data_IF_021080499299
#
_entry.id   IF_021080499299
#
_cell.length_a   1.000
_cell.length_b   1.000
_cell.length_c   1.000
_cell.angle_alpha   90.00
_cell.angle_beta   90.00
_cell.angle_gamma   90.00
#
_symmetry.space_group_name_H-M   'P 1'
#
loop_
_entity.id
_entity.type
_entity.pdbx_description
1 polymer ?
#
# COMPACT_ATOMS: atom_id res chain seq x y z
N UNK A 1 -6.04 -11.20 -54.14
CA UNK A 1 -7.03 -10.40 -52.98
C UNK A 1 -5.82 -10.93 -51.96
N UNK A 2 -5.01 -10.03 -51.88
CA UNK A 2 -3.55 -10.34 -50.74
C UNK A 2 -3.42 -8.90 -50.21
N UNK A 3 -4.37 -8.59 -49.69
CA UNK A 3 -4.06 -7.06 -48.75
C UNK A 3 -4.71 -7.16 -47.29
N UNK A 4 -4.22 -8.20 -46.30
CA UNK A 4 -5.29 -8.31 -44.88
C UNK A 4 -4.14 -9.13 -43.73
N UNK A 5 -2.80 -8.78 -43.87
CA UNK A 5 -2.29 -9.60 -42.72
C UNK A 5 -0.97 -7.81 -42.63
N UNK A 6 -1.22 -6.90 -41.85
CA UNK A 6 -0.76 -6.12 -41.57
C UNK A 6 -1.69 -5.28 -40.49
N UNK A 7 -1.80 -6.23 -39.31
CA UNK A 7 -2.23 -5.90 -37.90
C UNK A 7 -1.78 -6.77 -36.85
N UNK A 8 -0.82 -6.70 -36.54
CA UNK A 8 0.10 -7.67 -35.39
C UNK A 8 0.79 -7.28 -34.40
N UNK A 9 0.57 -6.53 -32.97
CA UNK A 9 1.57 -6.33 -32.32
C UNK A 9 1.68 -4.93 -32.15
N UNK A 10 0.87 -3.89 -31.54
CA UNK A 10 0.85 -2.90 -30.83
C UNK A 10 0.11 -3.47 -29.82
N UNK A 11 0.89 -4.17 -28.81
CA UNK A 11 1.06 -4.91 -27.54
C UNK A 11 2.11 -4.98 -26.97
N UNK A 12 3.42 -4.03 -27.02
CA UNK A 12 3.69 -4.31 -25.83
C UNK A 12 3.39 -3.10 -24.53
N UNK A 13 2.30 -4.66 -24.12
CA UNK A 13 1.56 -4.20 -22.88
C UNK A 13 2.65 -3.33 -22.08
N UNK A 14 2.48 -2.41 -21.56
CA UNK A 14 2.41 -1.12 -20.71
C UNK A 14 3.53 -2.19 -19.85
N UNK A 15 4.06 -2.36 -19.07
CA UNK A 15 4.91 -2.99 -17.88
C UNK A 15 5.12 -1.48 -17.47
N UNK A 16 3.86 -1.38 -16.35
CA UNK A 16 4.06 -0.92 -15.31
C UNK A 16 5.01 -1.10 -14.63
N UNK A 17 6.06 -0.08 -13.90
CA UNK A 17 6.59 -0.67 -12.67
C UNK A 17 5.77 -1.01 -11.58
N UNK A 18 5.56 -2.21 -11.37
CA UNK A 18 5.53 -2.94 -9.87
C UNK A 18 6.53 -1.73 -9.03
N UNK A 19 5.83 -1.25 -8.55
CA UNK A 19 6.31 -0.07 -7.64
C UNK A 19 6.27 -1.02 -6.37
N UNK A 20 7.72 -1.45 -5.91
CA UNK A 20 8.00 -1.99 -4.84
C UNK A 20 7.56 -1.15 -3.68
N UNK A 21 6.45 -1.67 -3.06
CA UNK A 21 5.57 -0.93 -1.64
C UNK A 21 6.68 -0.83 -0.87
N UNK A 22 7.33 0.02 0.15
CA UNK A 22 8.13 0.66 0.91
C UNK A 22 8.22 -0.38 2.51
N UNK A 23 9.06 -0.51 3.07
CA UNK A 23 8.02 -1.76 4.48
C UNK A 23 7.34 -1.17 5.26
N UNK A 24 7.00 -0.04 5.05
CA UNK A 24 5.33 0.96 5.66
C UNK A 24 4.48 0.90 4.95
N UNK A 25 4.61 0.50 3.87
CA UNK A 25 3.28 0.59 3.03
C UNK A 25 2.99 -0.91 2.91
N UNK A 26 3.88 -1.88 2.84
CA UNK A 26 3.61 -3.42 3.20
C UNK A 26 2.98 -3.76 4.65
N UNK A 27 3.38 -2.76 5.93
CA UNK A 27 3.04 -3.12 6.96
C UNK A 27 1.33 -2.09 6.92
N UNK A 28 1.45 -1.29 6.28
CA UNK A 28 -0.33 -0.74 5.99
C UNK A 28 -0.93 -1.80 5.45
N UNK A 29 -0.74 -2.51 4.12
CA UNK A 29 -1.53 -3.17 3.63
C UNK A 29 -1.91 -4.46 4.74
N UNK A 30 -0.81 -5.08 5.33
CA UNK A 30 -1.46 -6.09 5.89
C UNK A 30 -2.12 -5.96 7.43
N UNK A 31 -1.82 -4.48 8.04
CA UNK A 31 -2.77 -4.35 9.02
C UNK A 31 -4.28 -4.09 8.58
N UNK A 32 -4.55 -3.71 7.16
CA UNK A 32 -5.87 -3.28 7.15
C UNK A 32 -6.67 -4.57 6.32
N UNK A 33 -5.42 -5.44 5.79
CA UNK A 33 -5.94 -7.12 6.03
C UNK A 33 -6.50 -7.77 6.58
N UNK A 34 -5.68 -7.30 8.21
CA UNK A 34 -6.23 -8.32 9.56
C UNK A 34 -7.50 -7.04 9.85
N UNK A 35 -7.72 -5.85 9.86
CA UNK A 35 -9.01 -5.42 10.50
C UNK A 35 -10.09 -5.86 9.34
N UNK A 36 -9.90 -5.95 8.28
CA UNK A 36 -11.12 -6.51 7.05
C UNK A 36 -11.43 -7.70 7.68
N UNK A 37 -10.43 -8.60 7.90
CA UNK A 37 -10.76 -10.49 8.63
C UNK A 37 -11.47 -10.13 10.10
N UNK A 38 -11.04 -9.27 10.67
CA UNK A 38 -12.30 -9.31 12.18
C UNK A 38 -12.93 -8.63 11.89
N UNK A 39 -13.71 -7.65 10.66
CA UNK A 39 -14.83 -6.72 10.56
C UNK A 39 -15.58 -7.91 9.43
N UNK A 40 -15.51 -8.66 8.70
CA UNK A 40 -15.92 -9.71 7.99
C UNK A 40 -16.17 -11.02 8.11
N UNK A 41 -15.63 -11.37 8.75
CA UNK A 41 -14.73 -13.10 9.17
C UNK A 41 -15.35 -13.54 10.29
N UNK A 42 -14.72 -12.66 11.31
CA UNK A 42 -14.76 -12.76 12.68
C UNK A 42 -16.43 -13.06 13.30
N UNK A 43 -17.14 -14.02 13.39
CA UNK A 43 -18.53 -14.38 14.24
C UNK A 43 -18.73 -13.88 15.15
N UNK A 44 -17.62 -14.01 16.39
CA UNK A 44 -17.72 -13.87 17.76
C UNK A 44 -16.79 -13.04 18.05
N UNK A 45 -17.21 -11.93 18.98
CA UNK A 45 -16.48 -11.01 19.60
C UNK A 45 -16.09 -11.37 20.84
N UNK A 46 -15.89 -12.60 21.43
CA UNK A 46 -15.11 -12.95 22.44
C UNK A 46 -14.88 -12.41 23.87
N UNK A 47 -16.21 -12.03 23.93
CA UNK A 47 -16.16 -10.78 25.19
C UNK A 47 -15.32 -9.65 24.87
N UNK A 48 -15.33 -8.99 23.75
CA UNK A 48 -15.05 -7.40 23.42
C UNK A 48 -13.89 -7.89 22.60
N UNK A 49 -12.53 -9.11 22.72
CA UNK A 49 -11.66 -8.74 22.20
C UNK A 49 -11.82 -8.92 20.76
N UNK A 50 -12.43 -8.89 19.87
CA UNK A 50 -12.77 -8.51 18.30
C UNK A 50 -12.78 -7.27 18.38
N UNK A 51 -13.74 -6.53 19.19
CA UNK A 51 -13.98 -5.07 19.42
C UNK A 51 -12.48 -4.05 19.12
N UNK A 52 -12.16 -4.52 20.42
CA UNK A 52 -10.35 -4.19 21.10
C UNK A 52 -9.68 -4.50 20.01
N UNK A 53 -9.66 -5.85 19.24
CA UNK A 53 -8.31 -5.98 18.03
C UNK A 53 -8.55 -4.80 16.77
N UNK A 54 -10.05 -4.42 16.69
CA UNK A 54 -10.34 -3.41 16.10
C UNK A 54 -9.58 -2.46 16.44
N UNK A 55 -10.06 -1.63 17.21
CA UNK A 55 -9.40 -0.67 18.21
C UNK A 55 -7.69 -0.37 17.51
N UNK A 56 -6.99 -1.61 18.34
CA UNK A 56 -5.76 -1.50 17.96
C UNK A 56 -5.23 -1.51 16.80
N UNK A 57 -5.84 -2.17 15.69
CA UNK A 57 -4.79 -2.36 14.56
C UNK A 57 -5.60 -0.95 13.67
N UNK A 58 -6.74 0.06 14.24
CA UNK A 58 -7.37 1.47 13.71
C UNK A 58 -5.95 2.27 14.35
N UNK A 59 -5.70 2.41 15.33
CA UNK A 59 -4.41 2.95 15.96
C UNK A 59 -3.46 2.58 15.12
N UNK A 60 -2.99 1.18 14.97
CA UNK A 60 -1.10 1.09 14.32
C UNK A 60 -1.42 1.34 12.98
N UNK A 61 -2.77 1.59 12.38
CA UNK A 61 -2.76 2.18 11.20
C UNK A 61 -2.65 4.02 10.93
N UNK A 62 -2.93 4.36 11.80
CA UNK A 62 -2.72 5.86 12.18
C UNK A 62 -1.35 5.97 12.12
N UNK A 63 -0.99 5.38 13.51
CA UNK A 63 0.62 5.59 13.19
C UNK A 63 1.53 5.00 12.12
N UNK A 64 0.92 4.16 11.21
CA UNK A 64 2.06 4.21 10.33
C UNK A 64 1.54 4.96 9.29
N UNK A 65 0.44 5.89 8.78
CA UNK A 65 0.24 7.24 7.73
C UNK A 65 0.94 7.85 8.35
N UNK A 66 0.82 8.00 10.01
CA UNK A 66 2.01 9.45 10.24
C UNK A 66 3.56 9.06 9.73
N UNK A 67 3.86 8.15 10.18
CA UNK A 67 5.19 7.50 9.56
C UNK A 67 5.55 7.43 7.84
N UNK A 68 4.29 6.77 7.29
CA UNK A 68 4.61 7.49 5.68
C UNK A 68 4.94 8.77 5.03
N UNK A 69 4.02 9.45 6.42
CA UNK A 69 3.96 11.24 5.92
C UNK A 69 4.96 11.63 5.91
N UNK A 70 5.72 11.29 7.13
CA UNK A 70 7.00 11.95 7.46
C UNK A 70 7.49 11.70 7.00
N UNK A 71 7.85 10.40 6.32
CA UNK A 71 8.96 10.00 5.40
C UNK A 71 8.99 10.58 3.70
N UNK A 72 7.52 11.37 3.25
CA UNK A 72 7.59 12.03 2.34
C UNK A 72 7.53 13.27 2.29
N UNK A 73 7.79 14.08 4.00
CA UNK A 73 8.01 15.30 3.90
C UNK A 73 9.24 15.30 4.61
N UNK A 74 10.30 14.49 4.77
CA UNK A 74 11.81 14.32 4.85
C UNK A 74 12.44 14.36 3.25
N UNK A 75 12.07 13.38 2.76
CA UNK A 75 12.05 13.16 1.63
C UNK A 75 12.80 14.19 0.09
N UNK A 76 11.39 15.07 0.74
CA UNK A 76 11.42 16.54 0.27
C UNK A 76 12.02 17.56 0.63
N UNK A 77 12.79 17.59 1.88
CA UNK A 77 13.74 18.20 2.55
C UNK A 77 15.34 17.63 2.70
N UNK A 78 15.69 16.48 2.32
CA UNK A 78 16.91 15.98 2.36
C UNK A 78 17.69 15.90 1.08
N UNK A 79 16.60 16.49 -0.27
CA UNK A 79 17.46 16.51 -1.30
C UNK A 79 18.15 17.43 -2.33
N UNK A 80 17.96 18.57 -0.86
CA UNK A 80 18.09 19.91 -1.00
C UNK A 80 19.63 20.24 -0.42
N UNK A 81 19.97 18.93 0.43
CA UNK A 81 21.53 18.73 1.08
C UNK A 81 22.66 17.83 0.34
N UNK A 82 22.37 17.16 -0.62
CA UNK A 82 22.92 16.45 -1.04
C UNK A 82 23.33 16.66 -2.81
N UNK A 83 23.08 17.93 -3.08
CA UNK A 83 23.06 18.74 -4.02
C UNK A 83 24.63 19.66 -4.32
N UNK A 84 25.55 19.72 -2.59
CA UNK A 84 26.19 20.84 -2.28
C UNK A 84 27.57 19.77 -2.04
N UNK A 85 28.13 19.19 -2.44
CA UNK A 85 29.55 18.50 -2.07
C UNK A 85 30.24 17.98 -3.59
#
# INVERSE_FOLDING_TARGET
MKKTILLLCVSCLLALPVQAEGPMQNAKIAAQTALEKLQDKATTDKGGHRAAAIKHLKAAIAEIDAGIEFDKANVTKGEGKKKKN
#
